data_IF_555669481792
#
_entry.id   IF_555669481792
#
_cell.length_a   1.000
_cell.length_b   1.000
_cell.length_c   1.000
_cell.angle_alpha   90.00
_cell.angle_beta   90.00
_cell.angle_gamma   90.00
#
_symmetry.space_group_name_H-M   'P 1'
#
loop_
_entity.id
_entity.type
_entity.pdbx_description
1 polymer ?
#
# COMPACT_ATOMS: atom_id res chain seq x y z
N UNK A 1 12.43 -19.46 40.15
CA UNK A 1 12.09 -18.01 39.97
C UNK A 1 10.40 -18.54 41.05
N UNK A 2 10.04 -17.52 41.80
CA UNK A 2 9.07 -17.81 43.11
C UNK A 2 7.98 -17.01 41.84
N UNK A 3 6.57 -17.07 41.57
CA UNK A 3 5.28 -16.87 41.36
C UNK A 3 5.33 -15.71 40.97
N UNK A 4 5.76 -14.83 41.68
CA UNK A 4 5.37 -13.38 41.70
C UNK A 4 6.54 -12.81 40.70
N UNK A 5 7.77 -13.53 40.64
CA UNK A 5 9.05 -12.95 39.57
C UNK A 5 9.04 -13.44 38.57
N UNK A 6 7.86 -14.14 38.14
CA UNK A 6 7.90 -15.08 36.90
C UNK A 6 6.56 -13.86 36.11
N UNK A 7 5.85 -13.64 37.06
CA UNK A 7 4.25 -13.03 36.78
C UNK A 7 5.08 -11.13 36.72
N UNK A 8 5.89 -10.89 37.24
CA UNK A 8 6.66 -9.63 37.06
C UNK A 8 7.51 -9.92 35.97
N UNK A 9 8.13 -10.44 35.43
CA UNK A 9 8.52 -10.25 34.14
C UNK A 9 8.18 -10.23 33.16
N UNK A 10 7.12 -10.96 33.30
CA UNK A 10 5.87 -11.20 32.11
C UNK A 10 5.08 -9.73 31.52
N UNK A 11 5.06 -8.85 32.71
CA UNK A 11 4.11 -7.85 32.70
C UNK A 11 5.21 -7.23 31.68
N UNK A 12 6.23 -6.83 32.70
CA UNK A 12 7.35 -5.94 32.41
C UNK A 12 7.58 -6.15 30.94
N UNK A 13 7.76 -7.31 29.99
CA UNK A 13 8.19 -7.79 28.77
C UNK A 13 6.97 -7.28 28.03
N UNK A 14 6.09 -7.53 28.32
CA UNK A 14 4.60 -6.99 27.68
C UNK A 14 4.94 -5.53 27.66
N UNK A 15 4.81 -4.95 28.19
CA UNK A 15 4.71 -3.58 28.76
C UNK A 15 6.22 -2.98 27.82
N UNK A 16 7.56 -3.85 27.60
CA UNK A 16 7.96 -3.17 26.69
C UNK A 16 8.18 -3.81 25.14
N UNK A 17 7.32 -4.53 24.26
CA UNK A 17 6.75 -5.01 23.14
C UNK A 17 5.73 -4.17 22.90
N UNK A 18 4.97 -3.22 23.70
CA UNK A 18 3.77 -1.99 23.26
C UNK A 18 4.53 -0.88 23.32
N UNK A 19 5.94 -0.97 24.33
CA UNK A 19 6.51 0.84 23.85
C UNK A 19 7.03 0.33 22.74
N UNK A 20 8.30 -0.63 22.29
CA UNK A 20 8.43 -0.63 20.90
C UNK A 20 8.00 -1.19 20.18
N UNK A 21 6.68 -0.96 20.18
CA UNK A 21 5.61 -1.93 18.89
C UNK A 21 5.59 -0.24 17.62
N UNK A 22 6.22 -0.30 16.34
CA UNK A 22 5.37 -0.10 15.50
C UNK A 22 4.21 0.37 15.35
N UNK A 23 3.91 -0.82 15.24
CA UNK A 23 2.61 -0.66 14.87
C UNK A 23 1.59 -0.22 15.94
N UNK A 24 0.34 0.48 16.21
CA UNK A 24 -0.62 0.59 17.10
C UNK A 24 -1.66 -0.53 17.46
N UNK A 25 -1.41 -0.66 18.65
CA UNK A 25 -1.86 -1.72 19.62
C UNK A 25 -3.44 -0.98 20.38
N UNK A 26 -4.29 -1.64 20.05
CA UNK A 26 -5.39 -0.92 20.97
C UNK A 26 -6.11 -2.69 21.65
N UNK A 27 -6.15 -2.15 23.12
CA UNK A 27 -7.59 -3.00 23.81
C UNK A 27 -8.76 -2.12 23.83
N UNK A 28 -9.69 -2.99 23.42
CA UNK A 28 -11.41 -2.20 23.21
C UNK A 28 -12.44 -3.23 23.28
N UNK A 29 -13.44 -2.16 24.74
CA UNK A 29 -14.49 -2.86 24.89
C UNK A 29 -15.09 -3.27 23.41
N UNK A 30 -16.54 -4.32 24.13
CA UNK A 30 -17.64 -4.89 22.93
C UNK A 30 -18.40 -3.53 22.03
N UNK A 31 -18.38 -2.07 22.61
CA UNK A 31 -19.01 -1.20 22.22
C UNK A 31 -18.15 -0.65 21.27
N UNK A 32 -16.89 -0.68 21.21
CA UNK A 32 -15.63 -0.23 20.78
C UNK A 32 -14.80 0.83 21.34
N UNK A 33 -15.24 0.97 22.67
CA UNK A 33 -14.26 2.15 23.51
C UNK A 33 -12.84 1.53 23.70
N UNK A 34 -11.69 2.36 23.89
CA UNK A 34 -10.92 2.44 23.98
C UNK A 34 -10.27 2.50 25.79
N UNK A 35 -9.87 1.30 25.78
CA UNK A 35 -9.53 0.91 27.23
C UNK A 35 -8.07 1.45 27.33
N UNK A 36 -6.98 0.69 26.53
CA UNK A 36 -5.58 0.87 27.00
C UNK A 36 -5.29 0.86 24.87
N UNK A 37 -3.93 2.07 24.84
CA UNK A 37 -3.60 2.33 23.85
C UNK A 37 -1.67 1.85 23.64
N UNK A 38 -0.96 1.32 22.83
CA UNK A 38 0.46 1.61 22.75
C UNK A 38 1.21 3.20 22.44
N UNK A 39 2.25 3.20 23.25
CA UNK A 39 2.96 4.36 22.95
C UNK A 39 2.67 4.93 21.44
N UNK A 40 2.77 4.27 20.85
CA UNK A 40 2.62 4.27 19.21
C UNK A 40 1.53 4.98 18.44
N UNK A 41 0.87 4.62 19.16
CA UNK A 41 -1.08 5.62 19.15
C UNK A 41 -0.32 7.29 18.49
N UNK A 42 0.16 7.93 19.76
CA UNK A 42 0.32 8.83 19.95
C UNK A 42 1.09 9.49 19.19
N UNK A 43 2.30 9.17 18.31
CA UNK A 43 2.55 9.18 17.38
C UNK A 43 2.31 8.92 16.14
N UNK A 44 1.25 8.39 15.66
CA UNK A 44 0.61 8.04 14.54
C UNK A 44 -0.10 8.76 14.56
N UNK A 45 -1.60 8.76 15.34
CA UNK A 45 -3.13 9.77 15.41
C UNK A 45 -2.92 11.18 16.32
N UNK A 46 -1.98 11.36 16.58
CA UNK A 46 -1.16 12.95 17.39
C UNK A 46 -2.01 12.96 18.83
N UNK A 47 -3.02 12.17 18.97
CA UNK A 47 -4.00 12.33 20.53
C UNK A 47 -3.17 11.78 21.33
N UNK A 48 -3.40 12.34 22.51
CA UNK A 48 -2.41 11.49 23.99
C UNK A 48 -3.68 10.08 23.92
N UNK A 49 -2.48 9.54 24.51
CA UNK A 49 -2.85 8.01 24.91
C UNK A 49 -4.09 8.37 26.31
N UNK A 50 -3.40 9.24 27.19
CA UNK A 50 -4.74 9.26 28.20
C UNK A 50 -6.12 10.32 27.43
N UNK A 51 -6.30 11.10 26.61
CA UNK A 51 -7.04 11.00 26.14
C UNK A 51 -7.95 10.24 24.99
N UNK A 52 -7.17 8.88 24.95
CA UNK A 52 -7.73 8.46 23.91
C UNK A 52 -8.53 7.09 24.55
N UNK A 53 -8.08 7.04 26.22
CA UNK A 53 -9.12 6.46 26.91
C UNK A 53 -10.41 6.36 27.12
N UNK A 54 -11.34 5.90 26.89
CA UNK A 54 -12.84 6.34 26.64
C UNK A 54 -13.30 6.55 25.29
N UNK A 55 -12.76 6.90 24.23
CA UNK A 55 -12.97 7.39 23.35
C UNK A 55 -13.16 5.86 22.36
N UNK A 56 -14.55 6.12 21.24
CA UNK A 56 -14.90 5.02 20.72
C UNK A 56 -14.10 5.40 19.33
N UNK A 57 -13.34 3.68 19.07
CA UNK A 57 -12.80 3.94 17.65
C UNK A 57 -13.57 4.48 16.45
N UNK A 58 -14.90 3.87 16.49
CA UNK A 58 -15.84 4.85 15.74
C UNK A 58 -15.82 6.40 15.44
N UNK A 59 -15.32 7.01 16.30
CA UNK A 59 -15.49 8.49 16.18
C UNK A 59 -14.16 8.85 15.27
N UNK A 60 -12.56 8.17 15.16
CA UNK A 60 -11.21 8.26 14.39
C UNK A 60 -11.51 7.85 13.01
N UNK A 61 -12.82 6.85 12.99
CA UNK A 61 -12.44 6.42 11.48
C UNK A 61 -13.53 7.20 10.24
N UNK A 62 -12.91 7.39 9.46
CA UNK A 62 -13.45 8.11 8.31
C UNK A 62 -15.28 7.68 8.00
N UNK A 63 -15.73 8.23 7.08
CA UNK A 63 -17.22 7.49 6.80
C UNK A 63 -17.34 6.65 6.25
N UNK A 64 -16.86 6.54 5.56
CA UNK A 64 -16.54 5.00 3.80
C UNK A 64 -15.57 4.22 4.83
N UNK A 65 -15.01 4.06 5.85
CA UNK A 65 -14.26 3.21 6.32
C UNK A 65 -15.30 2.41 7.68
N UNK A 66 -16.10 3.08 8.48
CA UNK A 66 -16.91 2.91 9.21
C UNK A 66 -18.19 1.62 8.71
N UNK A 67 -18.57 0.98 7.99
CA UNK A 67 -18.79 -0.29 7.16
C UNK A 67 -17.68 -1.56 7.59
N UNK A 68 -16.75 -0.84 6.56
CA UNK A 68 -15.44 -1.66 6.77
C UNK A 68 -15.41 -2.48 7.80
N UNK A 69 -15.22 -1.19 8.96
CA UNK A 69 -14.81 -1.68 10.26
C UNK A 69 -15.89 -2.52 10.61
N UNK A 70 -17.34 -2.37 10.97
CA UNK A 70 -18.19 -3.44 11.63
C UNK A 70 -18.45 -4.42 10.91
N UNK A 71 -18.06 -4.60 9.61
CA UNK A 71 -17.79 -5.72 8.80
C UNK A 71 -16.53 -6.34 9.65
N UNK A 72 -15.80 -5.90 9.90
CA UNK A 72 -14.17 -6.85 10.59
C UNK A 72 -15.08 -7.26 11.82
N UNK A 73 -15.50 -6.65 12.86
CA UNK A 73 -15.38 -6.58 14.01
C UNK A 73 -16.88 -8.06 13.64
N UNK A 74 -18.00 -8.27 12.93
CA UNK A 74 -19.02 -9.00 12.40
C UNK A 74 -18.53 -10.27 12.30
N UNK A 75 -17.06 -9.99 11.54
CA UNK A 75 -16.38 -11.13 10.81
C UNK A 75 -15.12 -12.32 12.11
N UNK A 76 -15.02 -10.90 12.80
CA UNK A 76 -13.72 -11.62 13.91
C UNK A 76 -14.80 -12.36 15.06
N UNK A 77 -16.19 -11.92 15.04
CA UNK A 77 -16.68 -12.49 16.15
C UNK A 77 -17.73 -13.97 15.76
N UNK A 78 -18.15 -14.06 14.42
CA UNK A 78 -18.45 -14.90 13.73
C UNK A 78 -17.63 -16.22 13.32
N UNK A 79 -16.06 -15.82 13.28
CA UNK A 79 -15.27 -16.80 13.26
C UNK A 79 -14.17 -17.25 15.13
N UNK A 80 -14.61 -16.34 15.76
CA UNK A 80 -14.16 -16.64 16.76
C UNK A 80 -12.52 -16.34 16.55
N UNK A 81 -11.80 -15.91 16.38
CA UNK A 81 -10.38 -15.83 15.82
C UNK A 81 -10.21 -14.32 15.80
N UNK A 82 -9.73 -13.84 14.40
CA UNK A 82 -9.80 -12.21 14.17
C UNK A 82 -10.00 -12.33 13.11
N UNK A 83 -9.80 -11.06 12.57
CA UNK A 83 -10.57 -10.85 11.06
C UNK A 83 -9.46 -9.24 10.97
N UNK A 84 -9.47 -9.19 9.44
CA UNK A 84 -8.58 -7.90 8.83
C UNK A 84 -9.15 -7.01 8.15
N UNK A 85 -9.17 -6.00 8.23
CA UNK A 85 -9.89 -4.83 7.33
C UNK A 85 -8.60 -3.48 7.14
N UNK A 86 -8.95 -2.74 6.39
CA UNK A 86 -8.48 -1.22 5.40
C UNK A 86 -8.88 -0.31 5.95
N UNK A 87 -8.84 0.64 6.98
CA UNK A 87 -9.35 1.75 7.45
C UNK A 87 -8.47 2.88 7.42
N UNK A 88 -9.36 4.03 7.17
CA UNK A 88 -8.92 5.70 7.11
C UNK A 88 -9.00 6.05 8.30
N UNK A 89 -8.02 6.25 9.09
CA UNK A 89 -8.07 7.08 9.88
C UNK A 89 -7.50 8.18 10.20
N UNK A 90 -8.55 9.58 10.95
CA UNK A 90 -8.15 10.53 10.80
C UNK A 90 -7.39 11.13 11.78
N UNK A 91 -6.02 11.78 11.69
CA UNK A 91 -5.31 12.29 12.45
C UNK A 91 -5.92 13.52 13.13
N UNK A 92 -5.21 14.18 14.64
CA UNK A 92 -5.68 15.31 15.29
C UNK A 92 -5.68 16.46 14.22
N UNK A 93 -4.72 16.61 13.44
CA UNK A 93 -4.82 18.17 12.25
C UNK A 93 -5.24 17.83 11.23
N UNK A 94 -6.54 16.47 11.13
CA UNK A 94 -6.93 17.11 9.77
C UNK A 94 -6.51 16.29 8.45
N UNK A 95 -5.30 15.37 9.12
CA UNK A 95 -4.96 14.45 7.82
C UNK A 95 -5.47 13.26 7.75
N UNK A 96 -5.47 12.01 6.75
CA UNK A 96 -5.88 10.61 7.19
C UNK A 96 -4.81 9.87 6.84
N UNK A 97 -4.84 8.99 7.44
CA UNK A 97 -3.78 8.05 7.00
C UNK A 97 -4.55 6.41 6.76
N UNK A 98 -4.08 5.71 5.71
CA UNK A 98 -4.94 4.20 5.65
C UNK A 98 -4.17 3.56 6.65
N UNK A 99 -4.78 2.63 7.09
CA UNK A 99 -4.91 1.44 8.35
C UNK A 99 -4.71 0.13 7.59
N UNK A 100 -4.12 -0.99 7.80
CA UNK A 100 -4.61 -2.26 8.21
C UNK A 100 -4.73 -2.41 9.26
N UNK A 101 -6.16 -2.80 9.76
CA UNK A 101 -6.56 -3.14 11.11
C UNK A 101 -6.73 -4.43 11.29
N UNK A 102 -6.09 -5.15 11.61
CA UNK A 102 -6.15 -6.85 12.18
C UNK A 102 -7.08 -6.70 13.82
N UNK A 103 -8.15 -6.91 14.24
CA UNK A 103 -8.94 -7.33 15.04
C UNK A 103 -8.70 -8.67 15.58
N UNK A 104 -8.69 -8.69 16.96
CA UNK A 104 -8.39 -10.60 17.68
C UNK A 104 -9.40 -10.06 18.47
N UNK A 105 -10.52 -11.21 19.23
CA UNK A 105 -10.97 -11.54 20.14
C UNK A 105 -10.14 -11.99 21.18
N UNK A 106 -10.75 -11.95 22.05
CA UNK A 106 -9.96 -12.34 23.29
C UNK A 106 -11.14 -13.59 23.77
N UNK A 107 -10.74 -14.59 24.45
CA UNK A 107 -11.10 -15.70 25.05
C UNK A 107 -11.76 -15.71 26.18
N UNK A 108 -11.16 -14.92 27.05
CA UNK A 108 -11.68 -14.38 28.37
C UNK A 108 -11.48 -12.68 28.48
N UNK A 109 -12.37 -12.16 29.03
CA UNK A 109 -12.69 -10.24 28.85
C UNK A 109 -11.75 -10.25 30.50
N UNK A 110 -10.58 -9.26 29.95
CA UNK A 110 -9.78 -9.24 31.01
C UNK A 110 -10.17 -7.18 31.34
N UNK A 111 -10.81 -6.78 32.30
CA UNK A 111 -11.14 -5.58 32.85
C UNK A 111 -11.82 -4.93 31.44
N UNK A 112 -12.88 -5.64 31.06
CA UNK A 112 -13.58 -5.08 30.35
C UNK A 112 -13.46 -5.34 28.30
N UNK A 113 -12.27 -5.61 28.42
CA UNK A 113 -11.37 -5.64 27.15
C UNK A 113 -11.96 -6.99 26.35
N UNK A 114 -13.35 -6.84 25.17
CA UNK A 114 -13.09 -8.07 24.36
C UNK A 114 -12.05 -7.85 23.12
N UNK A 115 -11.64 -7.26 22.75
CA UNK A 115 -11.12 -7.45 21.88
C UNK A 115 -9.04 -6.28 21.46
N UNK A 116 -8.63 -6.57 20.66
CA UNK A 116 -7.24 -6.50 20.65
C UNK A 116 -7.00 -6.10 18.80
N UNK A 117 -7.24 -4.63 18.87
CA UNK A 117 -7.12 -4.10 17.31
C UNK A 117 -5.37 -3.93 17.41
N UNK A 118 -4.82 -4.16 16.05
CA UNK A 118 -3.61 -4.11 16.00
C UNK A 118 -3.82 -3.32 13.94
N UNK A 119 -3.47 -1.93 14.32
CA UNK A 119 -3.36 -1.08 13.43
C UNK A 119 -1.74 -0.68 12.75
N UNK A 120 -1.87 -1.28 11.47
CA UNK A 120 -0.41 -0.71 10.78
C UNK A 120 -0.69 -0.19 9.76
N UNK A 121 0.08 0.91 9.62
CA UNK A 121 0.50 1.57 9.14
C UNK A 121 0.11 1.42 7.26
N UNK A 122 0.08 1.44 6.26
CA UNK A 122 0.13 0.70 5.16
C UNK A 122 -0.08 2.07 4.20
N UNK A 123 -0.22 3.26 4.47
CA UNK A 123 -0.20 4.44 3.51
C UNK A 123 0.89 4.65 2.49
N UNK A 124 2.31 4.32 3.35
CA UNK A 124 3.69 4.02 2.25
C UNK A 124 3.64 3.28 1.67
N UNK A 125 3.27 1.69 1.75
CA UNK A 125 3.18 0.97 0.94
C UNK A 125 2.44 0.84 -0.32
N UNK A 126 1.77 1.59 0.05
CA UNK A 126 0.19 2.09 -1.25
C UNK A 126 0.57 2.75 -1.97
N UNK A 127 1.27 4.03 -1.50
CA UNK A 127 1.49 5.01 -2.40
C UNK A 127 3.16 4.07 -3.38
N UNK A 128 3.85 3.45 -2.98
CA UNK A 128 4.85 3.00 -3.50
C UNK A 128 4.08 2.22 -4.43
N UNK A 129 3.48 1.42 -4.20
CA UNK A 129 2.26 0.34 -5.31
C UNK A 129 1.79 1.42 -6.46
N UNK A 130 1.27 2.46 -6.21
CA UNK A 130 0.81 3.27 -6.73
C UNK A 130 1.54 4.36 -7.83
N UNK A 131 2.67 4.46 -7.32
CA UNK A 131 3.78 4.91 -7.94
C UNK A 131 4.33 3.96 -9.19
N UNK A 132 4.53 2.57 -8.41
CA UNK A 132 5.31 1.72 -9.18
C UNK A 132 4.27 0.98 -10.42
N UNK A 133 2.88 1.14 -10.34
CA UNK A 133 1.97 1.23 -11.70
C UNK A 133 1.95 1.84 -12.43
N UNK A 134 1.88 3.42 -11.89
CA UNK A 134 1.94 4.48 -13.04
C UNK A 134 3.57 4.58 -14.12
N UNK A 135 4.35 4.24 -13.12
CA UNK A 135 6.04 3.84 -13.52
C UNK A 135 5.57 2.84 -14.77
N UNK A 136 5.01 1.64 -14.25
CA UNK A 136 5.16 0.35 -15.54
C UNK A 136 3.85 1.14 -16.77
N UNK A 137 2.95 1.79 -16.70
CA UNK A 137 1.89 2.56 -17.23
C UNK A 137 3.19 3.35 -18.92
N UNK A 138 3.45 4.25 -17.66
CA UNK A 138 4.31 4.92 -18.58
C UNK A 138 5.43 4.29 -19.84
N UNK A 139 5.84 3.33 -19.01
CA UNK A 139 7.40 2.32 -19.72
C UNK A 139 6.50 1.27 -20.77
N UNK A 140 5.46 1.57 -20.67
CA UNK A 140 4.68 0.58 -21.67
C UNK A 140 4.09 0.98 -23.02
N UNK A 141 3.95 2.61 -22.69
CA UNK A 141 3.15 3.35 -23.58
C UNK A 141 4.50 4.15 -24.70
N UNK A 142 6.03 4.29 -23.56
CA UNK A 142 7.21 4.62 -23.89
C UNK A 142 7.77 3.53 -25.08
N UNK A 143 7.26 2.27 -24.67
CA UNK A 143 7.92 1.43 -25.38
C UNK A 143 7.29 0.93 -26.42
N UNK A 144 5.85 1.51 -26.49
CA UNK A 144 5.03 1.51 -27.58
C UNK A 144 5.39 2.50 -28.72
N UNK A 145 5.98 3.76 -28.28
CA UNK A 145 6.43 4.43 -29.52
C UNK A 145 7.50 4.49 -29.86
N UNK A 146 8.59 3.79 -29.25
CA UNK A 146 9.71 3.56 -29.49
C UNK A 146 9.74 2.58 -30.36
N UNK A 147 8.74 1.06 -30.47
CA UNK A 147 8.89 0.55 -31.72
C UNK A 147 8.13 0.95 -32.94
N UNK A 148 7.34 2.18 -32.64
CA UNK A 148 6.98 2.78 -33.89
C UNK A 148 7.87 3.39 -34.65
N UNK A 149 8.17 4.06 -33.93
CA UNK A 149 9.50 5.09 -34.49
C UNK A 149 10.40 4.28 -34.95
N UNK A 150 11.03 3.29 -34.39
CA UNK A 150 11.53 1.82 -35.21
C UNK A 150 11.28 1.27 -36.51
N UNK A 151 10.32 1.22 -36.32
CA UNK A 151 9.29 0.62 -37.97
C UNK A 151 10.02 1.49 -38.93
N UNK A 152 9.00 2.76 -38.26
CA UNK A 152 9.37 4.01 -39.48
C UNK A 152 10.66 4.42 -39.65
N UNK A 153 11.53 4.11 -38.76
CA UNK A 153 12.90 4.19 -39.88
C UNK A 153 13.54 3.68 -40.02
N UNK A 154 13.23 2.24 -40.24
CA UNK A 154 13.29 0.94 -40.83
C UNK A 154 12.78 1.15 -41.91
N UNK A 155 11.57 1.17 -42.23
CA UNK A 155 10.54 1.79 -43.34
C UNK A 155 11.41 2.70 -44.62
N UNK A 156 12.03 3.93 -43.80
CA UNK A 156 12.74 4.80 -44.68
C UNK A 156 13.94 4.69 -45.47
N UNK A 157 14.85 3.58 -44.21
CA UNK A 157 15.88 3.00 -44.92
C UNK A 157 15.66 2.01 -46.54
N UNK A 158 14.78 1.28 -46.04
CA UNK A 158 14.52 0.34 -47.20
C UNK A 158 13.84 1.51 -48.30
N UNK A 159 13.32 2.38 -48.04
CA UNK A 159 13.10 3.30 -49.28
C UNK A 159 14.36 3.82 -50.13
N UNK A 160 15.40 4.27 -49.04
CA UNK A 160 16.54 4.88 -49.28
C UNK A 160 17.47 4.29 -50.11
N UNK A 161 17.28 3.11 -49.71
CA UNK A 161 18.15 1.40 -50.58
C UNK A 161 17.56 1.43 -51.67
N UNK A 162 15.92 1.67 -52.09
CA UNK A 162 15.91 1.08 -53.25
C UNK A 162 16.08 2.18 -54.70
N UNK A 163 15.79 2.84 -53.75
CA UNK A 163 16.39 4.53 -54.73
C UNK A 163 17.76 4.86 -54.99
N UNK A 164 18.43 4.22 -54.22
CA UNK A 164 20.09 3.95 -54.28
C UNK A 164 20.38 3.02 -55.49
N UNK A 165 19.54 2.15 -55.41
CA UNK A 165 20.14 1.01 -56.57
C UNK A 165 19.39 1.15 -57.47
N UNK A 166 18.05 1.93 -57.48
CA UNK A 166 17.24 1.81 -59.08
C UNK A 166 18.27 2.87 -59.83
N UNK A 167 18.57 4.15 -59.36
CA UNK A 167 19.28 5.09 -59.36
C UNK A 167 20.63 4.34 -59.87
N UNK A 168 21.31 3.47 -59.27
CA UNK A 168 23.08 2.69 -60.48
C UNK A 168 22.59 2.07 -61.38
N UNK A 169 21.15 1.48 -61.23
CA UNK A 169 20.87 0.96 -62.26
C UNK A 169 20.85 1.76 -63.86
N UNK A 170 20.22 2.51 -63.27
CA UNK A 170 19.99 3.88 -64.02
C UNK A 170 21.22 4.27 -64.82
N UNK A 171 22.40 4.52 -64.13
CA UNK A 171 23.18 5.09 -64.36
C UNK A 171 24.43 4.23 -65.44
N UNK A 172 24.10 3.01 -64.95
CA UNK A 172 24.77 1.83 -65.64
C UNK A 172 24.35 1.74 -66.82
N UNK A 173 22.97 1.70 -67.46
CA UNK A 173 22.35 1.20 -68.29
C UNK A 173 22.45 2.65 -69.20
N UNK A 174 22.39 3.82 -68.98
CA UNK A 174 22.92 5.04 -69.60
C UNK A 174 24.15 5.04 -70.10
N UNK A 175 25.30 4.44 -69.15
CA UNK A 175 26.86 4.26 -69.45
C UNK A 175 26.49 3.82 -71.17
N UNK A 176 25.71 2.02 -70.71
CA UNK A 176 26.19 1.28 -72.03
C UNK A 176 25.48 2.14 -73.10
N UNK A 177 24.17 2.89 -73.30
CA UNK A 177 23.78 3.21 -74.50
C UNK A 177 24.15 4.66 -74.77
N UNK A 178 25.38 4.88 -74.17
CA UNK A 178 25.93 6.35 -74.63
C UNK A 178 27.13 5.40 -75.02
N UNK A 179 28.29 4.04 -74.80
CA UNK A 179 29.29 3.79 -75.09
C UNK A 179 29.04 2.89 -76.55
N UNK A 180 27.77 2.76 -76.61
CA UNK A 180 27.66 1.85 -77.90
C UNK A 180 26.17 2.28 -78.63
N UNK A 181 26.91 3.71 -79.91
CA UNK A 181 25.67 4.62 -80.09
C UNK A 181 25.20 3.53 -81.20
N UNK A 182 23.91 3.38 -81.67
CA UNK A 182 23.06 2.69 -83.06
C UNK A 182 23.40 4.18 -84.25
#
# INVERSE_FOLDING_TARGET
>A
MSSSQTEYCRNHFSEQILKFSIDIVVAITEDGSILMASPSFESAWGWNTEESSGKNIFDLLTEASRESYLHCISECVVSGKSATCELVVKHKDHSSNLYELTLHQLDETYEDAQFIGVFRNISERFRYQNQQAEYLERLKQTRRELKRKEFEVKSALSMVEQANQAKSEFLSNMSHEIRTPM
#
